data_IF_347880397999
#
_entry.id   IF_347880397999
#
_cell.length_a   1.000
_cell.length_b   1.000
_cell.length_c   1.000
_cell.angle_alpha   90.00
_cell.angle_beta   90.00
_cell.angle_gamma   90.00
#
_symmetry.space_group_name_H-M   'P 1'
#
loop_
_entity.id
_entity.type
_entity.pdbx_description
1 polymer ?
#
# COMPACT_ATOMS: atom_id res chain seq x y z
N UNK A 1 -44.40 44.73 -36.07
CA UNK A 1 -44.58 43.45 -36.41
C UNK A 1 -44.11 43.26 -37.87
N UNK A 2 -44.43 44.47 -38.59
CA UNK A 2 -44.14 44.46 -39.87
C UNK A 2 -42.64 44.44 -39.74
N UNK A 3 -41.64 45.11 -39.16
CA UNK A 3 -39.80 45.60 -39.24
C UNK A 3 -39.48 44.03 -39.31
N UNK A 4 -40.16 43.21 -38.37
CA UNK A 4 -39.23 41.64 -38.21
C UNK A 4 -39.69 40.79 -39.20
N UNK A 5 -40.38 41.07 -40.12
CA UNK A 5 -40.86 39.75 -41.31
C UNK A 5 -39.73 40.15 -42.68
N UNK A 6 -39.32 41.40 -42.57
CA UNK A 6 -38.31 42.12 -43.69
C UNK A 6 -36.89 41.02 -42.28
N UNK A 7 -36.36 40.94 -41.16
CA UNK A 7 -34.76 40.35 -41.06
C UNK A 7 -35.45 38.65 -41.04
N UNK A 8 -34.66 38.73 -42.00
CA UNK A 8 -34.43 36.76 -41.66
C UNK A 8 -33.23 36.37 -40.97
N UNK A 9 -32.28 36.92 -40.52
CA UNK A 9 -31.36 36.48 -39.77
C UNK A 9 -30.89 37.56 -39.10
N UNK A 10 -30.56 37.21 -37.91
CA UNK A 10 -29.27 38.50 -37.75
C UNK A 10 -28.40 37.54 -36.99
N UNK A 11 -27.06 38.18 -37.25
CA UNK A 11 -25.49 38.14 -37.72
C UNK A 11 -25.32 38.76 -35.72
N UNK A 12 -24.64 37.48 -35.39
CA UNK A 12 -24.14 38.30 -33.84
C UNK A 12 -22.54 37.43 -33.18
N UNK A 13 -22.13 38.32 -32.96
CA UNK A 13 -20.36 37.91 -33.07
C UNK A 13 -20.06 38.02 -31.14
N UNK A 14 -19.58 37.05 -30.70
CA UNK A 14 -19.18 37.08 -29.17
C UNK A 14 -17.30 36.31 -29.22
N UNK A 15 -16.64 36.98 -28.22
CA UNK A 15 -15.33 36.56 -28.03
C UNK A 15 -15.69 35.71 -27.00
N UNK A 16 -14.47 34.66 -27.79
CA UNK A 16 -13.92 33.22 -26.84
C UNK A 16 -13.58 33.01 -25.83
N UNK A 17 -13.07 32.05 -25.02
CA UNK A 17 -12.46 31.63 -23.88
C UNK A 17 -12.95 32.84 -22.79
N UNK A 18 -14.38 33.26 -22.08
CA UNK A 18 -14.87 34.26 -21.00
C UNK A 18 -15.70 32.59 -20.06
N UNK A 19 -15.49 31.40 -20.42
CA UNK A 19 -16.37 30.77 -19.47
C UNK A 19 -16.37 30.94 -17.95
N UNK A 20 -18.10 30.63 -17.62
CA UNK A 20 -19.15 30.61 -18.02
C UNK A 20 -19.78 31.14 -18.82
N UNK A 21 -19.39 32.41 -19.17
CA UNK A 21 -20.13 33.68 -19.54
C UNK A 21 -20.45 33.02 -21.28
N UNK A 22 -19.55 33.12 -22.00
CA UNK A 22 -19.29 32.56 -23.17
C UNK A 22 -17.98 32.16 -23.42
N UNK A 23 -17.99 30.88 -24.20
CA UNK A 23 -17.19 30.10 -24.85
C UNK A 23 -17.30 29.65 -26.06
N UNK A 24 -16.24 28.72 -26.95
CA UNK A 24 -16.41 27.86 -28.17
C UNK A 24 -15.63 26.63 -27.55
N UNK A 25 -16.87 25.14 -27.04
CA UNK A 25 -16.45 24.39 -26.97
C UNK A 25 -15.95 22.96 -28.11
N UNK A 26 -14.30 22.95 -28.08
CA UNK A 26 -14.07 22.44 -28.94
C UNK A 26 -14.21 20.89 -29.43
N UNK A 27 -15.00 20.67 -28.02
CA UNK A 27 -15.43 18.50 -28.03
C UNK A 27 -16.56 18.76 -28.54
N UNK A 28 -17.54 19.96 -28.90
CA UNK A 28 -19.05 19.44 -29.25
C UNK A 28 -18.96 20.64 -30.30
N UNK A 29 -17.79 20.99 -30.56
CA UNK A 29 -18.11 22.18 -31.96
C UNK A 29 -18.95 23.19 -32.07
N UNK A 30 -19.71 23.25 -30.79
CA UNK A 30 -20.65 24.56 -30.53
C UNK A 30 -20.17 25.55 -29.40
N UNK A 31 -20.90 26.69 -29.84
CA UNK A 31 -20.83 27.59 -28.93
C UNK A 31 -21.77 27.21 -27.36
N UNK A 32 -21.24 28.14 -26.02
CA UNK A 32 -21.69 27.74 -24.86
C UNK A 32 -21.24 29.20 -24.11
N UNK A 33 -22.31 28.80 -22.74
CA UNK A 33 -22.28 30.14 -22.37
C UNK A 33 -23.68 30.48 -21.76
N UNK A 34 -23.74 31.70 -21.15
CA UNK A 34 -24.68 32.35 -20.12
C UNK A 34 -25.17 33.11 -21.43
N UNK A 35 -24.02 33.76 -22.08
CA UNK A 35 -24.66 34.69 -22.91
C UNK A 35 -24.82 34.36 -24.38
N UNK A 36 -24.77 32.69 -24.97
CA UNK A 36 -25.23 32.30 -25.56
C UNK A 36 -26.41 31.98 -25.63
N UNK A 37 -26.89 31.05 -24.64
CA UNK A 37 -28.06 30.88 -24.19
C UNK A 37 -29.13 32.06 -24.19
N UNK A 38 -28.98 33.09 -23.48
CA UNK A 38 -29.28 34.21 -23.45
C UNK A 38 -29.75 34.74 -25.62
N UNK A 39 -28.66 34.48 -26.21
CA UNK A 39 -29.03 34.55 -27.15
C UNK A 39 -29.78 33.64 -27.77
N UNK A 40 -29.49 32.16 -27.88
CA UNK A 40 -30.74 31.64 -28.19
C UNK A 40 -32.45 31.64 -27.59
N UNK A 41 -32.40 32.33 -26.58
CA UNK A 41 -34.08 32.69 -25.83
C UNK A 41 -34.07 33.61 -26.57
N UNK A 42 -33.51 34.67 -27.21
CA UNK A 42 -33.99 35.73 -27.49
C UNK A 42 -34.05 35.62 -29.51
N UNK A 43 -33.49 34.50 -29.83
CA UNK A 43 -33.58 33.65 -31.72
C UNK A 43 -35.29 33.25 -31.21
N UNK A 44 -35.12 32.71 -29.94
CA UNK A 44 -36.69 31.57 -30.44
C UNK A 44 -37.67 32.45 -29.77
N UNK A 45 -37.86 33.89 -28.72
CA UNK A 45 -38.74 34.88 -28.70
C UNK A 45 -39.13 35.56 -29.82
N UNK A 46 -38.12 35.65 -30.67
CA UNK A 46 -38.36 36.72 -31.71
C UNK A 46 -39.00 35.77 -33.01
N UNK A 47 -38.64 34.40 -33.10
CA UNK A 47 -38.87 33.57 -34.37
C UNK A 47 -37.94 34.09 -35.30
N UNK A 48 -36.42 34.59 -35.00
CA UNK A 48 -35.80 34.94 -36.23
C UNK A 48 -34.15 34.21 -35.74
N UNK A 49 -33.58 33.24 -36.40
CA UNK A 49 -32.50 33.37 -36.53
C UNK A 49 -31.24 33.88 -36.25
N UNK A 50 -30.59 33.62 -35.01
CA UNK A 50 -29.22 34.74 -35.03
C UNK A 50 -27.89 33.13 -35.30
N UNK A 51 -26.99 33.66 -36.10
CA UNK A 51 -26.33 33.26 -36.72
C UNK A 51 -25.19 33.26 -35.71
N UNK A 52 -24.49 32.73 -34.56
CA UNK A 52 -23.04 33.02 -33.81
C UNK A 52 -21.84 32.79 -34.64
N UNK A 53 -20.82 33.79 -34.95
CA UNK A 53 -19.73 33.63 -35.36
C UNK A 53 -18.98 34.16 -33.78
N UNK A 54 -17.69 32.99 -33.92
CA UNK A 54 -16.53 33.17 -32.60
C UNK A 54 -15.44 33.83 -32.89
N UNK A 55 -14.97 34.91 -32.16
CA UNK A 55 -13.91 35.40 -32.28
C UNK A 55 -12.78 35.65 -31.45
N UNK A 56 -11.27 35.62 -32.00
CA UNK A 56 -10.09 35.44 -30.54
C UNK A 56 -10.02 36.54 -29.56
N UNK A 57 -10.66 37.95 -29.85
CA UNK A 57 -10.15 38.99 -29.79
C UNK A 57 -11.62 39.78 -29.43
N UNK A 58 -11.92 41.23 -28.70
CA UNK A 58 -12.66 42.10 -28.19
C UNK A 58 -12.21 42.82 -29.97
N UNK A 59 -11.20 43.23 -30.20
CA UNK A 59 -10.92 44.20 -31.16
C UNK A 59 -11.47 43.64 -32.50
N UNK A 60 -11.08 42.25 -32.99
CA UNK A 60 -11.45 41.43 -34.14
C UNK A 60 -13.06 41.65 -33.61
N UNK A 61 -14.06 41.39 -33.23
CA UNK A 61 -15.77 41.65 -32.78
C UNK A 61 -15.60 42.68 -33.32
N UNK A 62 -14.95 43.70 -32.49
CA UNK A 62 -15.57 45.69 -33.07
C UNK A 62 -15.36 45.53 -34.56
N UNK A 63 -14.37 44.84 -35.32
CA UNK A 63 -14.00 45.13 -36.88
C UNK A 63 -15.51 44.17 -37.14
N UNK A 64 -15.95 43.49 -36.88
CA UNK A 64 -16.74 42.80 -37.69
C UNK A 64 -18.39 43.74 -37.56
N UNK A 65 -18.65 44.22 -36.59
CA UNK A 65 -19.47 45.24 -36.39
C UNK A 65 -19.20 46.35 -37.29
N UNK A 66 -18.02 47.00 -37.39
CA UNK A 66 -17.46 48.11 -38.24
C UNK A 66 -18.20 47.53 -39.61
N UNK A 67 -17.14 46.40 -39.76
CA UNK A 67 -17.71 46.36 -41.29
C UNK A 67 -18.59 45.57 -41.45
N UNK A 68 -19.39 45.84 -40.83
CA UNK A 68 -21.10 45.12 -41.06
C UNK A 68 -21.31 43.48 -41.37
N UNK A 69 -20.32 42.78 -40.78
CA UNK A 69 -20.25 41.15 -41.06
C UNK A 69 -21.00 40.75 -39.51
N UNK A 70 -21.26 41.14 -38.45
CA UNK A 70 -22.44 41.24 -37.98
C UNK A 70 -22.80 42.28 -37.83
N UNK A 71 -24.02 42.16 -37.10
CA UNK A 71 -25.32 43.28 -36.70
C UNK A 71 -25.59 43.37 -34.51
N UNK A 72 -24.85 42.50 -34.25
CA UNK A 72 -24.85 42.57 -32.90
C UNK A 72 -23.69 41.65 -32.18
N UNK A 73 -23.17 42.17 -31.22
CA UNK A 73 -22.13 41.72 -30.74
C UNK A 73 -22.92 41.30 -29.07
N UNK A 74 -22.17 40.39 -28.95
CA UNK A 74 -22.53 39.91 -27.59
C UNK A 74 -21.72 39.31 -26.37
N UNK A 75 -22.52 39.74 -25.00
CA UNK A 75 -21.46 39.33 -24.05
C UNK A 75 -20.64 40.99 -23.58
N UNK A 76 -20.38 42.00 -23.30
CA UNK A 76 -20.10 43.02 -23.74
C UNK A 76 -20.08 43.63 -22.12
N UNK A 77 -19.74 44.47 -21.42
CA UNK A 77 -19.95 45.00 -20.47
C UNK A 77 -20.96 46.34 -20.66
N UNK A 78 -22.07 46.70 -20.04
CA UNK A 78 -22.69 47.76 -20.40
C UNK A 78 -21.87 48.57 -19.64
N UNK A 79 -21.05 49.92 -20.68
CA UNK A 79 -20.13 50.90 -20.34
C UNK A 79 -20.60 52.10 -21.12
N UNK A 80 -20.40 53.19 -20.74
CA UNK A 80 -20.72 54.43 -20.97
C UNK A 80 -19.39 54.78 -22.03
N UNK A 81 -18.12 54.33 -21.45
CA UNK A 81 -16.84 54.84 -22.19
C UNK A 81 -16.95 54.03 -24.16
N UNK A 82 -17.24 52.36 -23.66
CA UNK A 82 -17.43 51.60 -25.13
C UNK A 82 -18.28 52.35 -25.86
N UNK A 83 -19.51 52.80 -25.49
CA UNK A 83 -20.78 53.41 -26.64
C UNK A 83 -20.12 54.66 -26.93
N UNK A 84 -19.26 55.64 -26.71
CA UNK A 84 -19.07 56.34 -26.94
C UNK A 84 -17.60 55.98 -27.80
N UNK A 85 -17.00 55.23 -27.78
CA UNK A 85 -15.60 54.59 -28.46
C UNK A 85 -15.95 53.70 -29.39
N UNK A 86 -16.83 53.23 -29.46
CA UNK A 86 -17.30 52.63 -30.99
C UNK A 86 -18.48 52.61 -31.16
N UNK A 87 -19.15 53.65 -30.59
CA UNK A 87 -20.32 53.95 -31.43
C UNK A 87 -21.20 52.82 -31.82
N UNK A 88 -21.73 52.31 -29.98
CA UNK A 88 -22.45 51.03 -30.16
C UNK A 88 -23.86 51.76 -29.54
N UNK A 89 -24.68 51.32 -29.97
CA UNK A 89 -25.89 50.95 -28.76
C UNK A 89 -25.90 50.29 -27.59
N UNK A 90 -26.18 49.80 -26.57
CA UNK A 90 -25.97 48.87 -25.70
C UNK A 90 -27.34 48.60 -25.59
N UNK A 91 -27.68 47.63 -25.35
CA UNK A 91 -28.95 46.99 -24.79
C UNK A 91 -29.56 47.13 -23.17
N UNK A 92 -29.76 46.96 -22.70
CA UNK A 92 -30.24 46.87 -21.13
C UNK A 92 -29.31 45.36 -20.62
N UNK A 93 -28.48 45.63 -19.35
CA UNK A 93 -27.98 44.30 -19.11
C UNK A 93 -28.83 43.26 -19.13
N UNK A 94 -28.76 42.26 -19.69
CA UNK A 94 -29.29 40.72 -19.17
C UNK A 94 -28.97 40.00 -17.83
N UNK A 95 -28.21 40.07 -17.42
CA UNK A 95 -26.82 39.84 -16.82
C UNK A 95 -26.09 40.73 -15.87
N UNK A 96 -26.21 40.71 -14.32
CA UNK A 96 -25.38 41.53 -13.25
C UNK A 96 -24.56 40.61 -12.51
N UNK A 97 -23.16 40.35 -12.61
CA UNK A 97 -22.60 39.65 -11.79
C UNK A 97 -21.73 40.82 -10.41
N UNK A 98 -21.56 40.18 -9.13
CA UNK A 98 -20.70 40.96 -8.01
C UNK A 98 -19.06 41.06 -9.08
N UNK A 99 -18.51 41.65 -8.47
CA UNK A 99 -16.89 41.50 -9.12
C UNK A 99 -16.57 41.23 -7.56
N UNK A 100 -15.45 40.10 -7.36
CA UNK A 100 -14.58 39.68 -6.49
C UNK A 100 -12.83 40.16 -6.65
N UNK A 101 -12.10 40.51 -5.71
CA UNK A 101 -10.94 40.48 -5.58
C UNK A 101 -10.08 38.96 -5.13
N UNK A 102 -9.84 38.66 -6.03
CA UNK A 102 -8.55 37.10 -5.46
C UNK A 102 -7.35 37.73 -4.78
N UNK A 103 -6.83 37.54 -3.74
CA UNK A 103 -5.71 38.09 -3.44
C UNK A 103 -4.95 36.53 -2.67
N UNK A 104 -3.45 36.28 -2.57
CA UNK A 104 -2.68 35.15 -2.14
C UNK A 104 -2.72 35.62 -0.62
N UNK A 105 -2.98 34.74 0.08
CA UNK A 105 -3.01 34.91 1.56
C UNK A 105 -1.75 34.90 2.29
N UNK A 106 -0.76 35.09 2.22
CA UNK A 106 0.71 35.43 2.15
C UNK A 106 1.18 36.66 1.94
N UNK A 107 0.65 37.22 1.16
CA UNK A 107 1.06 39.13 0.41
C UNK A 107 -0.12 39.79 0.87
N UNK A 108 -1.43 39.39 1.76
CA UNK A 108 -2.20 40.26 1.99
C UNK A 108 -1.85 41.12 2.75
N UNK A 109 -1.07 41.13 3.22
CA UNK A 109 -0.30 42.34 4.36
C UNK A 109 0.90 43.10 3.98
N UNK A 110 1.19 42.69 2.46
CA UNK A 110 2.41 43.58 1.95
C UNK A 110 1.73 44.81 1.98
N UNK A 111 2.65 45.81 1.23
CA UNK A 111 2.42 46.99 0.87
C UNK A 111 1.19 46.87 -0.33
N UNK A 112 0.50 47.76 -0.49
CA UNK A 112 -0.79 47.75 -1.86
C UNK A 112 0.04 48.30 -3.08
N UNK A 113 0.75 49.55 -2.67
CA UNK A 113 1.79 50.18 -3.58
C UNK A 113 2.60 48.97 -4.63
N UNK A 114 3.01 47.85 -3.67
CA UNK A 114 4.46 46.83 -4.58
C UNK A 114 3.41 45.58 -4.89
N UNK A 115 2.14 45.55 -4.68
CA UNK A 115 1.41 44.43 -5.33
C UNK A 115 1.10 44.35 -6.65
N UNK A 116 1.74 43.14 -7.31
CA UNK A 116 1.65 42.89 -8.43
C UNK A 116 0.14 42.05 -8.87
N UNK A 117 -0.71 42.82 -9.80
CA UNK A 117 -2.13 42.38 -10.61
C UNK A 117 -2.46 41.17 -11.65
N UNK A 118 -2.42 40.38 -11.53
CA UNK A 118 -2.93 39.62 -12.52
C UNK A 118 -4.30 40.05 -13.10
N UNK A 119 -4.13 40.19 -14.94
CA UNK A 119 -5.47 40.60 -15.27
C UNK A 119 -5.25 39.89 -16.59
N UNK A 120 -6.26 39.16 -17.00
CA UNK A 120 -6.96 38.30 -18.21
C UNK A 120 -6.28 39.52 -19.46
N UNK A 121 -5.37 39.49 -21.02
CA UNK A 121 -4.89 39.60 -21.65
C UNK A 121 -6.22 40.49 -22.36
N UNK A 122 -7.69 39.73 -22.13
CA UNK A 122 -8.42 39.85 -22.93
C UNK A 122 -9.41 40.46 -22.12
N UNK A 123 -9.51 41.52 -21.30
CA UNK A 123 -10.52 41.65 -19.98
C UNK A 123 -11.16 42.63 -20.44
N UNK A 124 -12.32 42.41 -20.49
CA UNK A 124 -13.37 42.88 -20.71
C UNK A 124 -14.43 43.65 -19.69
N UNK A 125 -13.58 43.33 -18.54
CA UNK A 125 -14.36 44.14 -17.13
C UNK A 125 -13.76 45.65 -17.50
N UNK A 126 -14.86 46.73 -17.66
CA UNK A 126 -14.13 48.10 -16.81
C UNK A 126 -14.12 48.40 -15.49
N UNK A 127 -12.89 47.10 -15.10
CA UNK A 127 -12.61 47.77 -13.80
C UNK A 127 -11.94 49.26 -14.35
N UNK A 128 -12.42 50.10 -13.48
CA UNK A 128 -11.56 51.41 -13.46
C UNK A 128 -10.37 51.41 -12.65
N UNK A 129 -9.34 50.62 -13.13
CA UNK A 129 -8.15 50.62 -12.70
C UNK A 129 -7.29 52.15 -12.62
N UNK A 130 -8.57 53.12 -12.95
CA UNK A 130 -7.76 54.50 -12.47
C UNK A 130 -8.32 54.50 -11.17
N UNK A 131 -9.31 54.12 -10.81
CA UNK A 131 -9.61 54.78 -9.10
C UNK A 131 -8.60 53.88 -8.40
N UNK A 132 -7.74 52.84 -8.38
CA UNK A 132 -7.12 52.07 -7.59
C UNK A 132 -5.36 52.57 -7.59
N UNK A 133 -4.98 53.57 -8.78
CA UNK A 133 -3.70 54.30 -9.05
C UNK A 133 -2.81 53.13 -9.48
N UNK A 134 -3.19 51.96 -10.22
CA UNK A 134 -2.18 51.12 -10.18
C UNK A 134 -1.23 51.60 -11.04
N UNK A 135 0.13 51.56 -10.72
CA UNK A 135 1.46 51.06 -11.58
C UNK A 135 0.94 50.27 -13.03
N UNK A 136 0.98 50.14 -14.06
CA UNK A 136 0.91 49.34 -15.41
C UNK A 136 2.59 48.66 -15.47
N UNK A 137 2.98 49.00 -14.32
CA UNK A 137 4.38 48.11 -14.93
C UNK A 137 4.33 46.86 -13.87
N UNK A 138 2.96 47.30 -12.96
CA UNK A 138 3.06 45.99 -11.49
C UNK A 138 1.53 45.34 -12.34
N UNK A 139 1.23 44.98 -13.79
CA UNK A 139 0.15 44.15 -14.28
C UNK A 139 0.74 43.42 -14.99
N UNK A 140 0.66 41.70 -14.91
CA UNK A 140 0.70 41.23 -15.82
C UNK A 140 -0.26 40.45 -16.05
N UNK A 141 -0.12 40.37 -17.47
CA UNK A 141 -1.20 39.79 -18.59
C UNK A 141 -1.36 38.34 -19.03
N UNK A 142 -2.21 37.61 -18.33
CA UNK A 142 -2.46 36.44 -18.83
C UNK A 142 -3.85 35.81 -19.78
N UNK A 143 -3.49 34.94 -20.31
CA UNK A 143 -4.55 34.46 -21.21
C UNK A 143 -5.82 34.16 -21.05
N UNK A 144 -6.00 34.11 -19.66
CA UNK A 144 -7.99 33.39 -18.94
C UNK A 144 -7.44 34.17 -17.58
N UNK A 145 -8.86 33.98 -16.92
CA UNK A 145 -8.75 34.12 -15.66
C UNK A 145 -8.26 32.86 -14.76
N UNK A 146 -8.33 31.60 -15.25
CA UNK A 146 -7.73 30.46 -14.69
C UNK A 146 -6.86 30.70 -14.13
N UNK A 147 -5.72 31.24 -15.01
CA UNK A 147 -4.64 31.31 -15.03
C UNK A 147 -4.13 32.66 -14.69
N UNK A 148 -5.04 33.43 -13.95
CA UNK A 148 -4.83 34.25 -13.14
C UNK A 148 -5.07 34.04 -11.92
N UNK A 149 -5.72 33.24 -11.48
CA UNK A 149 -6.43 32.56 -10.49
C UNK A 149 -4.96 31.84 -10.21
N UNK A 150 -4.47 30.71 -11.19
CA UNK A 150 -3.48 30.15 -10.60
C UNK A 150 -1.86 30.49 -10.46
N UNK A 151 -2.01 32.20 -10.86
CA UNK A 151 -0.95 32.69 -10.56
C UNK A 151 -0.36 33.65 -9.14
N UNK A 152 -2.02 33.89 -8.76
CA UNK A 152 -2.13 34.72 -7.28
C UNK A 152 -1.77 33.05 -6.16
N UNK A 153 -2.87 31.98 -6.76
CA UNK A 153 -2.38 30.93 -5.73
C UNK A 153 -0.82 30.52 -5.89
N UNK A 154 0.06 30.74 -7.00
CA UNK A 154 1.17 30.26 -6.44
C UNK A 154 2.25 31.52 -5.93
N UNK A 155 1.74 32.84 -5.95
CA UNK A 155 2.62 33.95 -5.23
C UNK A 155 3.33 34.45 -6.74
N UNK A 156 2.73 33.93 -7.95
CA UNK A 156 3.72 35.40 -8.84
C UNK A 156 3.06 36.28 -9.36
N UNK A 157 1.43 36.36 -8.76
CA UNK A 157 0.80 38.20 -8.92
C UNK A 157 0.51 37.86 -7.02
N UNK A 158 0.30 38.90 -6.47
CA UNK A 158 -0.29 39.08 -5.33
C UNK A 158 -2.20 38.78 -5.85
N UNK A 159 -2.51 39.55 -6.39
CA UNK A 159 -4.54 39.65 -6.57
C UNK A 159 -4.59 39.68 -8.19
N UNK A 160 -5.47 39.38 -8.17
CA UNK A 160 -6.46 39.37 -9.82
C UNK A 160 -8.19 39.87 -9.49
N UNK A 161 -8.72 40.04 -10.62
CA UNK A 161 -10.54 40.55 -9.97
C UNK A 161 -11.42 39.35 -10.90
N UNK A 162 -12.36 39.08 -10.71
CA UNK A 162 -13.21 38.30 -11.36
C UNK A 162 -14.34 38.47 -11.12
N UNK A 163 -15.24 38.50 -12.07
CA UNK A 163 -17.35 38.56 -11.70
C UNK A 163 -17.04 37.25 -11.00
N UNK A 164 -18.35 36.64 -10.30
CA UNK A 164 -18.77 35.72 -9.56
C UNK A 164 -18.57 34.36 -10.31
N UNK A 165 -19.35 34.61 -11.66
CA UNK A 165 -19.40 33.27 -12.10
C UNK A 165 -18.36 32.64 -12.45
N UNK A 166 -17.05 33.63 -12.98
CA UNK A 166 -15.60 33.07 -13.43
C UNK A 166 -14.67 32.68 -12.69
N UNK A 167 -14.98 33.29 -11.56
CA UNK A 167 -14.31 32.64 -10.08
C UNK A 167 -15.08 31.81 -9.88
N UNK A 168 -16.12 31.33 -9.15
CA UNK A 168 -17.03 29.68 -9.05
C UNK A 168 -16.87 28.49 -10.11
N UNK A 169 -16.64 29.18 -11.12
CA UNK A 169 -16.93 28.12 -12.28
C UNK A 169 -14.65 27.39 -12.42
N UNK A 170 -14.00 28.30 -12.21
CA UNK A 170 -12.55 28.47 -12.01
C UNK A 170 -12.24 27.83 -10.93
N UNK A 171 -12.85 28.17 -9.58
CA UNK A 171 -12.23 27.54 -7.99
C UNK A 171 -12.99 26.29 -7.82
N UNK A 172 -14.03 26.11 -7.94
CA UNK A 172 -14.69 25.02 -6.96
C UNK A 172 -14.23 23.78 -7.58
N UNK A 173 -13.45 23.63 -9.09
CA UNK A 173 -12.81 22.18 -9.05
C UNK A 173 -11.64 21.80 -8.67
N UNK A 174 -10.60 22.71 -8.12
CA UNK A 174 -9.07 23.02 -7.67
C UNK A 174 -9.34 23.68 -6.47
N UNK A 175 -8.44 22.87 -5.84
CA UNK A 175 -8.06 22.95 -4.60
C UNK A 175 -6.75 24.39 -4.40
N UNK A 176 -7.23 25.64 -4.27
CA UNK A 176 -6.67 26.58 -4.31
C UNK A 176 -5.82 27.49 -2.76
N UNK A 177 -4.95 26.46 -2.30
CA UNK A 177 -4.26 26.63 -1.08
C UNK A 177 -4.18 28.00 -0.27
N UNK A 178 -3.43 29.21 -1.08
CA UNK A 178 -3.13 30.27 -0.87
C UNK A 178 -3.80 31.55 -1.11
N UNK A 179 -5.22 31.46 -1.77
CA UNK A 179 -6.12 32.14 -2.27
C UNK A 179 -7.19 32.98 -0.97
N UNK A 180 -7.31 33.67 -0.85
CA UNK A 180 -8.69 34.59 -0.51
C UNK A 180 -9.38 35.15 -1.21
N UNK A 181 -10.75 34.96 -1.45
CA UNK A 181 -11.64 35.75 -2.17
C UNK A 181 -12.51 36.94 -1.52
N UNK A 182 -12.31 38.23 -1.79
CA UNK A 182 -13.10 39.12 -0.95
C UNK A 182 -13.92 40.12 -1.87
N UNK A 183 -15.21 39.71 -1.15
CA UNK A 183 -16.32 40.79 -1.90
C UNK A 183 -15.82 42.25 -2.23
N UNK A 184 -15.92 42.71 -3.09
CA UNK A 184 -15.38 44.10 -3.56
C UNK A 184 -16.89 45.01 -3.68
N UNK A 185 -17.36 46.12 -2.52
CA UNK A 185 -18.90 46.35 -2.91
C UNK A 185 -18.51 47.55 -3.90
N UNK A 186 -19.35 47.52 -5.44
CA UNK A 186 -20.07 48.53 -5.72
C UNK A 186 -19.35 48.59 -7.27
N UNK A 187 -18.94 47.22 -7.34
CA UNK A 187 -18.50 46.73 -8.62
C UNK A 187 -19.29 45.59 -9.46
N UNK A 188 -19.67 45.54 -10.40
CA UNK A 188 -20.74 44.71 -10.98
C UNK A 188 -20.34 44.92 -12.25
N UNK A 189 -20.25 43.33 -13.08
CA UNK A 189 -19.93 43.26 -14.72
C UNK A 189 -21.41 42.68 -15.34
N UNK A 190 -21.89 43.90 -15.57
CA UNK A 190 -23.07 43.96 -16.04
C UNK A 190 -22.83 43.75 -17.76
N UNK A 191 -23.57 42.81 -18.21
CA UNK A 191 -23.56 42.24 -19.38
C UNK A 191 -24.41 42.74 -20.14
N UNK A 192 -24.31 42.91 -21.36
CA UNK A 192 -25.30 43.43 -22.36
C UNK A 192 -25.03 42.89 -23.94
N UNK A 193 -25.74 42.87 -24.79
CA UNK A 193 -25.85 43.22 -26.13
C UNK A 193 -25.02 44.45 -26.78
N UNK A 194 -24.27 45.08 -27.94
CA UNK A 194 -23.87 46.09 -28.36
C UNK A 194 -24.27 45.72 -29.70
N UNK A 195 -25.20 46.98 -30.12
CA UNK A 195 -25.79 47.06 -32.33
C UNK A 195 -24.99 48.15 -32.42
N UNK A 196 -24.28 47.78 -33.76
CA UNK A 196 -23.72 49.21 -34.69
C UNK A 196 -24.75 49.95 -34.59
N UNK A 197 -24.40 51.73 -33.91
CA UNK A 197 -24.95 52.61 -34.36
C UNK A 197 -25.73 52.79 -35.66
N UNK A 198 -25.74 52.07 -37.04
CA UNK A 198 -26.26 52.62 -37.80
C UNK A 198 -27.36 51.69 -37.99
N UNK A 199 -27.43 50.40 -37.47
CA UNK A 199 -28.73 49.38 -36.82
C UNK A 199 -29.68 49.96 -36.79
N UNK A 200 -30.83 49.70 -36.82
CA UNK A 200 -32.81 50.29 -36.18
C UNK A 200 -32.57 50.49 -35.04
N UNK A 201 -33.19 52.02 -34.38
CA UNK A 201 -33.08 51.71 -33.21
C UNK A 201 -34.51 50.78 -32.36
N UNK A 202 -34.58 50.33 -33.47
CA UNK A 202 -36.42 49.53 -33.31
C UNK A 202 -35.16 48.26 -32.75
N UNK A 203 -34.74 47.57 -34.03
CA UNK A 203 -34.06 46.32 -33.06
C UNK A 203 -33.68 46.38 -31.69
N UNK A 204 -33.06 47.94 -31.49
CA UNK A 204 -32.49 47.74 -29.77
C UNK A 204 -33.70 47.65 -29.36
N UNK A 205 -35.08 48.39 -28.99
CA UNK A 205 -35.78 48.35 -28.21
C UNK A 205 -36.68 47.35 -28.65
N UNK A 206 -36.62 46.35 -29.18
CA UNK A 206 -37.40 44.74 -29.58
C UNK A 206 -36.83 43.86 -29.10
N UNK A 207 -34.82 43.80 -28.99
CA UNK A 207 -34.10 43.30 -28.20
C UNK A 207 -34.69 43.49 -26.52
N UNK A 208 -34.49 44.54 -26.35
CA UNK A 208 -34.75 45.02 -24.98
C UNK A 208 -36.02 44.70 -24.14
N UNK A 209 -37.26 44.47 -25.03
CA UNK A 209 -38.17 44.23 -24.46
C UNK A 209 -38.08 42.89 -24.66
N UNK A 210 -37.71 42.20 -24.95
CA UNK A 210 -37.23 40.53 -25.27
C UNK A 210 -36.30 40.23 -23.64
N UNK A 211 -35.37 41.21 -23.57
CA UNK A 211 -35.03 41.26 -22.26
C UNK A 211 -35.20 40.87 -21.30
N UNK A 212 -35.83 42.22 -20.98
CA UNK A 212 -37.33 42.18 -20.04
C UNK A 212 -38.23 41.44 -19.76
N UNK A 213 -38.82 40.85 -20.46
CA UNK A 213 -39.42 39.38 -20.66
C UNK A 213 -38.76 37.98 -19.64
N UNK A 214 -37.42 37.88 -20.08
CA UNK A 214 -36.44 36.72 -19.37
C UNK A 214 -36.95 36.93 -18.05
N UNK A 215 -37.75 35.68 -17.53
CA UNK A 215 -37.69 35.63 -16.18
C UNK A 215 -36.78 35.19 -15.33
N UNK A 216 -36.55 35.95 -13.64
CA UNK A 216 -36.03 35.57 -13.50
C UNK A 216 -35.40 33.98 -12.90
N UNK A 217 -36.17 33.21 -12.82
CA UNK A 217 -36.30 31.28 -13.06
C UNK A 217 -35.69 31.25 -14.18
N UNK A 218 -35.82 31.63 -15.11
CA UNK A 218 -35.31 31.52 -16.94
C UNK A 218 -33.99 32.07 -16.63
N UNK A 219 -33.48 33.10 -16.27
CA UNK A 219 -31.88 33.26 -16.00
C UNK A 219 -31.29 32.45 -14.96
N UNK A 220 -31.89 32.56 -13.54
CA UNK A 220 -31.25 31.51 -12.20
C UNK A 220 -31.03 29.95 -13.18
N UNK A 221 -32.08 29.56 -14.30
CA UNK A 221 -32.07 28.36 -15.02
C UNK A 221 -30.61 28.30 -16.11
N UNK A 222 -30.10 29.05 -16.41
CA UNK A 222 -29.33 29.50 -17.42
C UNK A 222 -27.98 29.04 -16.53
N UNK A 223 -27.78 30.17 -15.70
CA UNK A 223 -27.17 30.32 -15.05
C UNK A 223 -26.47 29.32 -14.23
N UNK A 224 -27.36 28.33 -13.62
CA UNK A 224 -27.18 26.71 -13.18
C UNK A 224 -26.39 26.27 -14.08
N UNK A 225 -27.18 25.81 -15.54
CA UNK A 225 -27.01 25.09 -16.86
C UNK A 225 -25.43 25.33 -16.97
N UNK A 226 -24.22 26.80 -16.67
CA UNK A 226 -23.55 27.09 -17.58
C UNK A 226 -22.53 27.30 -16.01
N UNK A 227 -22.75 27.44 -14.94
CA UNK A 227 -22.05 27.09 -13.58
C UNK A 227 -21.88 25.97 -13.08
N UNK A 228 -22.79 24.81 -12.81
CA UNK A 228 -22.63 24.00 -12.08
C UNK A 228 -22.79 22.66 -12.60
N UNK A 229 -23.53 22.98 -13.52
CA UNK A 229 -23.73 21.42 -14.26
C UNK A 229 -22.81 21.27 -15.16
N UNK A 230 -21.92 22.14 -15.63
CA UNK A 230 -20.89 21.57 -17.19
C UNK A 230 -19.59 20.44 -16.39
N UNK A 231 -18.99 20.70 -15.15
CA UNK A 231 -17.83 20.24 -14.98
C UNK A 231 -17.87 19.47 -13.28
N UNK A 232 -18.74 18.69 -13.27
CA UNK A 232 -18.46 17.56 -12.21
C UNK A 232 -17.86 16.51 -12.49
N UNK A 233 -16.91 16.64 -12.62
CA UNK A 233 -15.77 15.71 -12.96
C UNK A 233 -14.66 15.79 -11.52
N UNK A 234 -15.43 15.15 -10.17
CA UNK A 234 -14.59 15.27 -8.94
C UNK A 234 -13.05 14.80 -9.52
N UNK A 235 -12.27 15.90 -9.52
CA UNK A 235 -10.45 15.22 -9.70
C UNK A 235 -10.40 14.26 -8.84
N UNK A 236 -9.39 13.09 -8.37
CA UNK A 236 -8.87 12.46 -7.34
C UNK A 236 -7.72 13.41 -6.85
N UNK A 237 -7.30 14.46 -7.17
CA UNK A 237 -6.72 15.46 -6.65
C UNK A 237 -7.75 16.48 -5.48
N UNK A 238 -8.98 16.96 -6.03
CA UNK A 238 -9.42 17.21 -5.09
C UNK A 238 -10.28 16.58 -4.19
N UNK A 239 -10.87 14.85 -4.58
CA UNK A 239 -11.00 14.25 -3.57
C UNK A 239 -9.75 13.70 -2.20
N UNK A 240 -8.88 13.47 -2.67
CA UNK A 240 -7.73 13.79 -2.17
C UNK A 240 -7.78 15.02 -1.26
N UNK A 241 -7.79 15.80 -1.31
CA UNK A 241 -7.78 16.89 -0.59
C UNK A 241 -9.01 17.49 0.49
N UNK A 242 -10.02 17.31 0.06
CA UNK A 242 -11.38 17.58 0.35
C UNK A 242 -11.68 16.84 1.74
N UNK A 243 -10.78 15.28 1.52
CA UNK A 243 -11.11 13.94 2.44
C UNK A 243 -9.78 13.78 2.98
N UNK A 244 -9.01 14.34 3.22
CA UNK A 244 -7.51 13.90 3.62
C UNK A 244 -7.11 13.61 4.57
N UNK A 245 -8.42 13.61 5.85
CA UNK A 245 -8.13 12.74 7.44
C UNK A 245 -8.36 11.74 6.57
N UNK A 246 -9.64 11.07 6.06
CA UNK A 246 -10.15 9.65 5.89
C UNK A 246 -9.06 8.78 4.74
N UNK A 247 -8.72 9.74 4.00
CA UNK A 247 -7.42 9.06 3.05
C UNK A 247 -6.33 8.53 3.92
N UNK A 248 -5.95 9.88 4.89
CA UNK A 248 -4.57 9.35 5.65
C UNK A 248 -5.01 7.87 7.01
N UNK A 249 -6.14 7.78 7.26
CA UNK A 249 -6.63 7.02 8.27
C UNK A 249 -6.91 5.83 6.91
N UNK A 250 -7.14 5.70 5.35
CA UNK A 250 -7.09 4.53 5.13
C UNK A 250 -5.71 3.96 4.97
N UNK A 251 -5.07 4.78 4.70
CA UNK A 251 -3.73 4.35 4.05
C UNK A 251 -3.00 3.91 5.71
N UNK A 252 -2.76 4.14 7.02
CA UNK A 252 -1.89 4.04 7.51
C UNK A 252 -3.19 2.51 8.41
N UNK A 253 -4.49 2.45 7.87
CA UNK A 253 -4.85 1.39 8.08
C UNK A 253 -4.71 -0.11 7.48
N UNK A 254 -3.71 0.15 6.08
CA UNK A 254 -3.47 -0.68 4.83
C UNK A 254 -2.43 -1.26 5.61
N UNK A 255 -1.52 -0.06 6.08
CA UNK A 255 -0.15 -0.33 6.85
C UNK A 255 0.09 -1.23 7.74
N UNK A 256 -0.90 -1.27 8.57
CA UNK A 256 -0.98 -2.13 9.90
C UNK A 256 -1.55 -3.10 9.49
N UNK A 257 -2.77 -3.36 8.47
CA UNK A 257 -3.15 -4.81 8.16
C UNK A 257 -1.97 -5.58 7.11
N UNK A 258 -0.88 -5.14 6.30
CA UNK A 258 0.18 -5.84 6.00
C UNK A 258 0.85 -6.17 7.17
N UNK A 259 1.24 -4.80 7.76
CA UNK A 259 2.19 -5.16 8.83
C UNK A 259 1.79 -6.39 9.41
N UNK A 260 0.68 -6.62 10.57
CA UNK A 260 0.36 -7.35 10.77
C UNK A 260 -0.07 -8.86 10.51
N UNK A 261 -0.16 -9.00 9.07
CA UNK A 261 -0.13 -9.68 7.97
C UNK A 261 1.34 -10.46 7.44
N UNK A 262 2.42 -9.98 7.60
CA UNK A 262 3.49 -10.68 7.30
C UNK A 262 4.19 -11.03 8.34
N UNK A 263 4.25 -10.08 9.94
CA UNK A 263 4.19 -11.02 11.40
C UNK A 263 3.60 -12.15 11.33
N UNK A 264 2.22 -12.14 11.69
CA UNK A 264 1.53 -13.59 11.49
C UNK A 264 2.41 -14.94 10.20
N UNK A 265 2.42 -14.28 9.20
CA UNK A 265 3.37 -15.58 8.18
C UNK A 265 4.83 -15.88 8.42
N UNK A 266 5.53 -14.57 9.19
CA UNK A 266 6.48 -14.47 9.65
C UNK A 266 6.90 -16.10 10.61
N UNK A 267 6.09 -15.41 11.80
CA UNK A 267 5.44 -16.29 12.75
C UNK A 267 5.33 -17.73 12.77
N UNK A 268 4.53 -18.34 11.50
CA UNK A 268 3.89 -19.43 10.68
C UNK A 268 5.22 -19.90 10.08
N UNK A 269 6.10 -19.26 9.69
CA UNK A 269 7.33 -20.19 8.82
C UNK A 269 8.31 -20.28 9.70
N UNK A 270 8.27 -19.61 10.90
CA UNK A 270 9.26 -19.88 12.15
C UNK A 270 9.28 -21.25 12.98
N UNK A 271 7.67 -21.17 13.12
CA UNK A 271 7.38 -22.50 14.21
C UNK A 271 7.40 -23.87 13.02
N UNK A 272 7.26 -23.77 11.73
CA UNK A 272 7.22 -24.90 11.08
C UNK A 272 8.59 -25.11 10.59
N UNK A 273 9.72 -24.38 10.42
CA UNK A 273 11.37 -24.22 10.41
C UNK A 273 11.73 -25.26 11.83
N UNK A 274 11.39 -24.22 12.53
CA UNK A 274 11.81 -25.08 14.37
C UNK A 274 10.89 -27.16 14.24
N UNK A 275 9.65 -27.08 14.00
CA UNK A 275 9.21 -28.67 13.96
C UNK A 275 10.00 -28.76 12.81
N UNK A 276 10.60 -28.85 11.56
CA UNK A 276 11.24 -29.42 10.51
C UNK A 276 12.61 -29.78 11.35
N UNK A 277 13.53 -29.00 11.64
CA UNK A 277 14.72 -28.69 12.60
C UNK A 277 14.87 -29.76 13.78
N UNK A 278 13.88 -29.81 14.41
CA UNK A 278 13.54 -31.09 15.15
C UNK A 278 13.00 -32.90 14.71
N UNK A 279 12.55 -32.33 13.31
CA UNK A 279 12.27 -33.92 12.78
C UNK A 279 14.10 -34.21 12.43
N UNK A 280 14.34 -33.48 11.72
CA UNK A 280 15.56 -33.90 11.05
C UNK A 280 16.99 -34.20 12.07
N UNK A 281 16.90 -33.40 13.38
CA UNK A 281 17.41 -33.70 14.34
C UNK A 281 17.18 -35.30 14.87
N UNK A 282 16.40 -35.66 15.16
CA UNK A 282 15.61 -36.30 15.71
C UNK A 282 15.83 -37.64 14.65
N UNK A 283 15.95 -37.65 13.60
CA UNK A 283 16.17 -38.44 12.12
C UNK A 283 17.65 -38.84 12.40
N UNK A 284 18.48 -37.88 12.46
CA UNK A 284 19.91 -37.83 12.68
C UNK A 284 20.80 -38.43 13.69
N UNK A 285 19.71 -38.03 14.79
CA UNK A 285 20.46 -38.75 16.36
C UNK A 285 19.77 -40.53 16.50
N UNK A 286 19.27 -41.17 15.79
CA UNK A 286 18.66 -41.89 16.12
C UNK A 286 19.23 -43.16 14.89
N UNK A 287 19.29 -44.30 15.20
CA UNK A 287 19.43 -46.12 14.23
C UNK A 287 18.52 -46.36 14.00
N UNK A 288 18.13 -46.32 12.45
CA UNK A 288 16.85 -46.33 11.60
C UNK A 288 16.51 -47.83 12.13
N UNK A 289 17.02 -48.68 12.34
CA UNK A 289 16.60 -50.30 12.55
C UNK A 289 16.29 -50.10 13.93
N UNK A 290 16.55 -49.81 15.04
CA UNK A 290 16.14 -49.86 16.81
C UNK A 290 15.39 -48.57 16.79
N UNK A 291 15.78 -47.72 16.62
CA UNK A 291 14.92 -46.26 17.30
C UNK A 291 15.51 -46.22 18.27
N UNK A 292 16.89 -46.17 18.98
CA UNK A 292 17.67 -45.74 20.02
C UNK A 292 18.64 -45.50 19.43
N UNK A 293 19.10 -44.17 20.12
CA UNK A 293 20.57 -43.26 19.89
C UNK A 293 21.61 -44.48 18.69
N UNK A 294 21.93 -43.30 17.44
CA UNK A 294 23.12 -44.20 16.79
C UNK A 294 24.69 -43.48 17.12
N UNK A 295 26.04 -43.88 16.56
CA UNK A 295 27.13 -43.89 17.14
C UNK A 295 27.44 -42.56 17.35
N UNK A 296 27.18 -41.94 16.47
CA UNK A 296 27.52 -40.13 16.84
C UNK A 296 26.68 -39.75 17.61
N UNK A 297 25.61 -39.59 17.79
CA UNK A 297 24.55 -39.15 18.97
C UNK A 297 24.99 -39.71 20.68
N UNK A 298 25.46 -41.00 20.71
CA UNK A 298 25.67 -41.59 21.64
C UNK A 298 27.05 -41.31 22.12
N UNK A 299 27.97 -41.03 21.14
CA UNK A 299 29.52 -40.08 21.26
C UNK A 299 29.36 -39.07 22.14
N UNK A 300 28.76 -38.12 21.34
CA UNK A 300 28.41 -36.49 21.58
C UNK A 300 27.27 -36.68 23.25
N UNK A 301 26.58 -37.52 22.98
CA UNK A 301 25.56 -37.27 24.49
C UNK A 301 26.32 -37.56 25.82
N UNK A 302 27.24 -39.08 25.51
CA UNK A 302 28.48 -39.15 26.69
C UNK A 302 29.38 -38.09 26.87
N UNK A 303 29.96 -37.75 25.80
CA UNK A 303 31.20 -36.83 26.32
C UNK A 303 30.30 -35.38 26.83
N UNK A 304 29.62 -34.81 26.19
CA UNK A 304 29.10 -33.62 26.99
C UNK A 304 28.30 -34.08 28.39
N UNK A 305 27.91 -34.90 28.92
CA UNK A 305 27.65 -35.04 30.03
C UNK A 305 28.79 -34.99 30.95
N UNK A 306 29.65 -36.19 30.49
CA UNK A 306 31.25 -36.09 31.10
C UNK A 306 31.92 -35.14 31.40
N UNK A 307 31.79 -34.15 30.37
CA UNK A 307 32.43 -32.93 30.50
C UNK A 307 31.56 -31.65 31.56
N UNK A 308 30.56 -31.97 31.85
CA UNK A 308 29.60 -31.20 32.20
C UNK A 308 28.85 -32.05 33.78
N UNK A 309 28.98 -32.91 34.60
CA UNK A 309 28.61 -33.58 35.47
C UNK A 309 29.39 -33.09 36.69
N UNK A 310 28.32 -32.99 37.62
CA UNK A 310 29.33 -33.21 39.04
C UNK A 310 30.07 -33.96 39.50
N UNK A 311 30.95 -34.14 40.43
CA UNK A 311 32.04 -35.08 40.51
C UNK A 311 31.81 -35.70 41.71
N UNK A 312 30.85 -35.43 42.13
CA UNK A 312 30.36 -36.41 43.31
C UNK A 312 29.36 -37.55 42.92
N UNK A 313 29.06 -37.75 41.66
CA UNK A 313 28.51 -38.68 41.19
C UNK A 313 29.07 -39.68 40.13
N UNK A 314 28.69 -40.84 39.87
CA UNK A 314 28.77 -41.74 39.23
C UNK A 314 28.63 -42.01 37.89
N UNK A 315 29.13 -42.27 36.39
CA UNK A 315 28.64 -42.70 35.79
C UNK A 315 28.76 -44.50 35.83
N UNK A 316 27.94 -45.13 35.10
CA UNK A 316 27.78 -46.80 34.29
C UNK A 316 28.06 -46.29 32.57
N UNK A 317 29.31 -46.73 32.19
CA UNK A 317 29.31 -46.75 30.76
C UNK A 317 29.32 -48.70 30.16
N UNK A 318 28.46 -48.90 29.59
CA UNK A 318 28.09 -50.10 28.92
C UNK A 318 28.72 -50.29 27.80
N UNK A 319 29.53 -51.28 27.52
CA UNK A 319 29.85 -51.82 26.15
C UNK A 319 29.09 -53.38 26.18
N UNK A 320 28.04 -53.22 25.33
CA UNK A 320 27.06 -54.65 24.92
C UNK A 320 26.87 -55.21 23.51
N UNK A 321 27.22 -56.43 23.65
CA UNK A 321 27.64 -57.44 22.67
C UNK A 321 26.55 -58.38 22.37
N UNK A 322 26.08 -58.79 21.20
CA UNK A 322 25.06 -59.87 20.87
C UNK A 322 26.38 -61.54 20.76
N UNK A 323 26.41 -62.51 21.90
CA UNK A 323 27.30 -63.38 21.17
C UNK A 323 27.16 -63.97 20.38
N UNK A 324 27.70 -65.24 19.33
CA UNK A 324 27.14 -65.78 17.78
C UNK A 324 26.09 -65.29 16.90
N UNK A 325 25.85 -63.59 17.20
CA UNK A 325 24.90 -62.96 16.07
C UNK A 325 25.55 -63.14 14.57
N UNK A 326 26.74 -63.46 14.24
CA UNK A 326 27.19 -63.80 12.78
C UNK A 326 26.38 -65.12 12.51
N UNK A 327 26.33 -65.86 13.59
CA UNK A 327 25.62 -67.26 13.78
C UNK A 327 24.24 -67.50 12.96
N UNK A 328 23.46 -65.97 13.73
CA UNK A 328 21.70 -65.92 13.85
C UNK A 328 22.09 -65.43 12.22
N UNK A 329 22.78 -64.74 12.00
CA UNK A 329 22.36 -63.69 10.37
C UNK A 329 22.55 -65.06 9.09
N UNK A 330 23.52 -65.93 9.39
CA UNK A 330 24.14 -66.67 8.93
C UNK A 330 22.87 -68.27 8.40
N UNK A 331 23.02 -68.49 9.31
CA UNK A 331 21.94 -69.91 9.81
C UNK A 331 20.16 -69.14 9.10
N UNK A 332 20.03 -68.03 9.88
CA UNK A 332 18.33 -68.01 10.21
C UNK A 332 18.09 -66.73 9.00
N UNK A 333 19.64 -65.46 8.91
CA UNK A 333 19.06 -65.21 7.63
C UNK A 333 18.97 -63.54 8.53
N UNK A 334 18.97 -62.79 7.90
CA UNK A 334 19.10 -61.24 8.51
C UNK A 334 17.95 -60.65 8.80
N UNK A 335 17.06 -60.80 8.17
CA UNK A 335 15.54 -60.31 8.92
C UNK A 335 15.64 -60.76 10.29
N UNK A 336 15.65 -62.43 10.83
CA UNK A 336 15.90 -62.73 12.02
C UNK A 336 16.83 -61.63 12.99
N UNK A 337 17.67 -61.19 12.26
CA UNK A 337 19.21 -61.13 12.99
C UNK A 337 18.27 -59.47 13.34
N UNK A 338 17.79 -58.55 12.21
CA UNK A 338 16.97 -57.43 12.72
C UNK A 338 16.20 -57.51 13.94
N UNK A 339 15.28 -58.55 13.69
CA UNK A 339 14.17 -58.57 14.88
C UNK A 339 15.27 -58.54 16.59
N UNK A 340 16.24 -59.52 16.72
CA UNK A 340 16.94 -59.89 17.69
C UNK A 340 17.75 -58.77 18.14
N UNK A 341 18.03 -57.75 17.11
CA UNK A 341 18.65 -56.48 17.46
C UNK A 341 17.53 -55.35 17.92
N UNK A 342 16.09 -55.29 17.32
CA UNK A 342 14.90 -54.82 17.83
C UNK A 342 14.73 -55.24 19.04
N UNK A 343 14.64 -56.64 19.27
CA UNK A 343 13.94 -57.00 21.07
C UNK A 343 15.53 -56.18 21.96
N UNK A 344 16.54 -56.16 21.60
CA UNK A 344 17.45 -56.03 22.63
C UNK A 344 17.12 -54.51 22.66
N UNK A 345 17.12 -54.14 22.04
CA UNK A 345 17.40 -52.37 22.06
C UNK A 345 15.48 -52.20 22.76
N UNK A 346 14.71 -52.76 22.78
CA UNK A 346 13.39 -52.66 23.48
C UNK A 346 13.44 -52.81 25.00
N UNK A 347 14.73 -54.11 25.46
CA UNK A 347 14.62 -54.76 26.38
C UNK A 347 15.65 -53.23 26.77
N UNK A 348 16.74 -52.34 26.52
CA UNK A 348 17.26 -51.63 26.88
C UNK A 348 16.68 -50.22 27.21
N UNK A 349 15.73 -49.98 26.53
CA UNK A 349 14.70 -48.81 26.55
C UNK A 349 13.79 -48.96 27.61
N UNK A 350 13.37 -50.43 28.18
CA UNK A 350 12.49 -50.09 29.48
C UNK A 350 13.40 -50.60 30.47
N UNK A 351 14.84 -51.38 30.96
CA UNK A 351 15.71 -51.39 31.39
C UNK A 351 16.23 -50.26 32.45
N UNK A 352 16.48 -49.23 30.95
CA UNK A 352 17.24 -48.36 31.33
C UNK A 352 16.29 -47.14 31.96
N UNK A 353 16.64 -45.92 32.55
CA UNK A 353 15.86 -44.40 32.49
C UNK A 353 15.90 -43.80 31.08
N UNK A 354 14.12 -43.15 31.08
CA UNK A 354 14.66 -41.77 29.89
C UNK A 354 15.98 -40.90 30.37
N UNK A 355 16.33 -40.68 31.15
CA UNK A 355 16.94 -39.66 31.29
C UNK A 355 19.01 -40.87 31.02
N UNK A 356 18.94 -41.92 30.77
CA UNK A 356 19.91 -42.08 30.45
C UNK A 356 20.23 -42.76 28.64
N UNK A 357 21.41 -42.85 28.50
CA UNK A 357 22.03 -42.48 27.02
C UNK A 357 22.29 -44.30 26.51
N UNK A 358 21.18 -44.36 25.51
CA UNK A 358 20.75 -46.19 25.09
C UNK A 358 21.29 -45.78 23.34
N UNK A 359 21.91 -46.26 22.97
CA UNK A 359 22.18 -46.53 21.28
C UNK A 359 23.02 -47.63 20.95
N UNK A 360 22.87 -47.53 20.05
CA UNK A 360 23.50 -48.51 18.91
C UNK A 360 24.86 -48.03 18.40
N UNK A 361 25.83 -49.01 18.81
CA UNK A 361 27.29 -48.51 18.45
C UNK A 361 27.24 -48.65 17.18
N UNK A 362 27.28 -50.49 16.58
CA UNK A 362 27.12 -50.96 15.22
C UNK A 362 27.23 -52.19 15.08
N UNK A 363 26.83 -52.78 13.95
CA UNK A 363 26.63 -54.33 14.03
C UNK A 363 25.53 -54.79 14.82
N UNK A 364 26.46 -55.19 16.84
CA UNK A 364 25.93 -56.22 16.94
C UNK A 364 26.13 -55.80 18.45
N UNK A 365 26.75 -54.22 18.25
CA UNK A 365 27.21 -53.94 19.54
C UNK A 365 26.02 -52.45 20.18
N UNK A 366 26.01 -52.73 21.16
CA UNK A 366 25.06 -51.45 21.90
C UNK A 366 26.10 -50.80 22.67
N UNK A 367 25.63 -49.43 23.04
CA UNK A 367 26.24 -48.37 24.24
C UNK A 367 24.85 -48.04 25.10
N UNK A 368 25.03 -48.44 26.51
CA UNK A 368 24.58 -47.84 28.09
C UNK A 368 24.98 -47.01 28.10
N UNK A 369 24.75 -45.86 28.75
CA UNK A 369 25.91 -45.15 29.65
C UNK A 369 24.43 -44.44 30.99
N UNK A 370 24.44 -45.04 31.94
CA UNK A 370 23.39 -44.17 33.22
C UNK A 370 24.13 -43.73 33.52
N UNK A 371 23.38 -42.71 34.49
CA UNK A 371 23.55 -40.83 35.00
C UNK A 371 23.44 -41.24 36.20
N UNK A 372 24.09 -39.90 36.60
CA UNK A 372 23.86 -39.76 38.27
C UNK A 372 23.71 -40.99 39.50
N UNK A 373 24.78 -41.44 39.35
CA UNK A 373 24.65 -42.92 40.53
C UNK A 373 25.21 -42.41 41.69
N UNK A 374 25.14 -42.78 42.81
CA UNK A 374 25.56 -42.59 44.22
C UNK A 374 26.84 -44.25 44.14
N UNK A 375 27.16 -43.66 45.16
CA UNK A 375 28.10 -44.78 45.15
C UNK A 375 27.36 -46.48 45.49
N UNK A 376 26.95 -46.05 46.50
CA UNK A 376 25.40 -47.01 47.30
C UNK A 376 25.04 -47.73 46.08
N UNK A 377 24.09 -47.49 44.90
CA UNK A 377 23.63 -47.75 43.74
C UNK A 377 24.38 -47.84 42.81
N UNK A 378 25.77 -48.49 42.86
CA UNK A 378 26.34 -48.98 41.96
C UNK A 378 25.66 -50.88 41.56
N UNK A 379 25.43 -50.76 42.29
CA UNK A 379 25.19 -52.13 42.34
C UNK A 379 23.78 -52.47 41.48
N UNK A 380 23.29 -51.27 41.04
CA UNK A 380 21.82 -51.40 40.02
C UNK A 380 22.34 -51.90 39.03
N UNK A 381 23.46 -51.20 38.48
CA UNK A 381 23.80 -51.56 37.11
C UNK A 381 24.16 -53.00 37.31
N UNK A 382 25.19 -53.68 37.75
CA UNK A 382 25.21 -55.19 37.76
C UNK A 382 23.79 -56.06 38.00
N UNK A 383 22.38 -55.60 38.77
CA UNK A 383 21.34 -56.16 38.68
C UNK A 383 21.30 -55.83 37.05
N UNK A 384 21.21 -54.78 36.34
CA UNK A 384 20.63 -54.38 34.96
C UNK A 384 20.68 -55.30 34.03
N UNK A 385 22.11 -55.41 34.26
CA UNK A 385 23.42 -56.49 33.59
C UNK A 385 22.70 -57.51 33.37
N UNK A 386 22.45 -58.94 35.17
CA UNK A 386 22.40 -59.47 35.24
C UNK A 386 20.72 -60.36 34.81
N UNK A 387 20.13 -59.01 34.78
CA UNK A 387 18.50 -59.18 34.27
C UNK A 387 18.76 -59.15 32.60
N UNK A 388 19.75 -58.60 32.10
CA UNK A 388 19.49 -58.93 30.70
C UNK A 388 20.02 -59.87 30.05
N UNK A 389 21.06 -60.56 30.39
CA UNK A 389 21.65 -61.40 29.84
C UNK A 389 20.92 -62.62 30.20
N UNK A 390 20.13 -62.75 31.68
CA UNK A 390 18.68 -63.29 31.41
C UNK A 390 18.25 -63.56 30.57
N UNK A 391 17.75 -62.54 30.41
CA UNK A 391 16.33 -62.07 29.24
C UNK A 391 16.71 -62.57 27.51
N UNK A 392 18.08 -62.11 27.34
CA UNK A 392 18.41 -62.41 26.31
C UNK A 392 19.25 -63.96 25.89
N UNK A 393 19.56 -64.35 26.76
CA UNK A 393 20.15 -65.90 27.12
C UNK A 393 18.75 -66.60 26.69
N UNK A 394 18.29 -66.52 25.36
CA UNK A 394 17.27 -67.57 24.74
C UNK A 394 17.52 -68.45 23.48
N UNK A 395 16.77 -69.55 23.06
CA UNK A 395 17.53 -70.05 21.55
C UNK A 395 15.77 -69.25 20.69
N UNK A 396 16.76 -68.64 19.66
CA UNK A 396 15.83 -68.03 18.38
C UNK A 396 15.41 -69.39 17.27
N UNK A 397 14.50 -69.75 16.99
CA UNK A 397 14.21 -70.56 15.99
C UNK A 397 13.31 -69.76 14.74
N UNK A 398 13.64 -70.63 13.48
CA UNK A 398 12.88 -70.20 12.43
C UNK A 398 13.07 -71.31 11.42
N UNK A 399 12.15 -71.78 10.73
CA UNK A 399 12.25 -72.81 9.68
C UNK A 399 12.92 -74.45 10.46
N UNK A 400 12.56 -74.66 11.64
CA UNK A 400 13.29 -75.70 11.97
C UNK A 400 14.80 -76.02 12.56
N UNK A 401 15.04 -74.68 11.83
CA UNK A 401 16.62 -74.24 12.56
C UNK A 401 16.77 -73.48 13.64
N UNK A 402 17.72 -73.88 14.61
CA UNK A 402 17.93 -73.19 16.26
C UNK A 402 19.24 -72.34 16.28
N UNK A 403 19.27 -71.13 16.83
CA UNK A 403 20.52 -70.54 17.00
C UNK A 403 20.13 -70.06 18.41
N UNK A 404 21.22 -70.09 19.57
CA UNK A 404 21.49 -70.06 21.18
C UNK A 404 22.05 -68.22 20.21
N UNK A 405 21.55 -67.40 21.20
CA UNK A 405 21.89 -65.99 21.56
C UNK A 405 22.29 -65.85 22.73
N UNK A 406 22.61 -64.85 23.17
CA UNK A 406 23.28 -64.74 25.11
C UNK A 406 24.14 -63.08 24.45
N UNK A 407 24.22 -62.38 25.70
CA UNK A 407 25.11 -61.52 25.66
C UNK A 407 26.07 -61.32 26.37
N UNK A 408 27.37 -60.60 25.99
CA UNK A 408 28.60 -60.27 26.79
C UNK A 408 28.45 -58.65 27.12
N UNK A 409 28.56 -58.49 28.47
CA UNK A 409 28.99 -57.18 28.85
C UNK A 409 29.84 -56.49 29.21
N UNK A 410 30.66 -55.70 29.10
CA UNK A 410 31.29 -54.85 29.87
C UNK A 410 31.04 -53.61 30.88
N UNK A 411 31.28 -53.60 31.91
CA UNK A 411 31.02 -52.05 32.57
C UNK A 411 31.99 -51.74 33.14
N UNK A 412 32.13 -50.08 32.70
CA UNK A 412 32.89 -49.40 33.68
C UNK A 412 32.16 -48.47 34.29
N UNK A 413 32.64 -48.13 35.95
CA UNK A 413 31.96 -46.78 36.36
C UNK A 413 32.95 -45.92 36.43
N UNK A 414 32.95 -44.57 36.43
CA UNK A 414 33.88 -43.32 36.43
C UNK A 414 33.07 -42.35 37.03
N UNK A 415 33.93 -41.39 38.03
CA UNK A 415 33.67 -40.66 38.63
C UNK A 415 34.34 -39.36 38.08
N UNK A 416 35.83 -39.73 37.61
CA UNK A 416 36.17 -38.74 37.22
C UNK A 416 36.12 -38.21 35.50
N UNK A 417 36.56 -37.34 35.68
CA UNK A 417 36.24 -36.56 33.87
C UNK A 417 37.32 -37.48 33.16
N UNK A 418 37.16 -38.62 32.78
CA UNK A 418 37.29 -39.06 31.55
C UNK A 418 36.95 -38.58 29.86
N UNK A 419 38.10 -39.11 29.14
CA UNK A 419 37.48 -38.85 27.79
C UNK A 419 36.75 -40.07 27.28
N UNK A 420 35.38 -39.76 25.87
CA UNK A 420 34.74 -40.94 25.66
C UNK A 420 35.53 -42.27 25.19
N UNK A 421 36.59 -42.08 24.56
CA UNK A 421 37.68 -42.58 23.81
C UNK A 421 38.18 -43.48 24.90
N UNK A 422 38.67 -42.74 25.89
CA UNK A 422 39.34 -44.04 27.13
C UNK A 422 38.03 -44.69 27.72
N UNK A 423 36.90 -44.25 27.92
CA UNK A 423 35.84 -44.95 28.58
C UNK A 423 35.93 -46.36 27.88
N UNK A 424 35.60 -45.94 26.56
CA UNK A 424 35.32 -46.98 25.92
C UNK A 424 36.02 -47.96 25.57
N UNK A 425 37.54 -47.59 25.59
CA UNK A 425 38.64 -48.55 25.50
C UNK A 425 38.41 -49.46 26.93
N UNK A 426 38.22 -48.79 27.91
CA UNK A 426 37.93 -49.79 29.18
C UNK A 426 37.24 -50.36 29.56
N UNK A 427 35.96 -50.35 28.92
CA UNK A 427 34.91 -50.97 28.60
C UNK A 427 35.04 -52.13 27.39
N UNK A 428 35.35 -51.93 26.43
CA UNK A 428 35.84 -52.48 25.57
C UNK A 428 37.24 -53.99 26.12
N UNK A 429 38.28 -53.41 27.12
CA UNK A 429 39.26 -54.58 27.31
C UNK A 429 38.33 -55.43 28.69
N UNK A 430 37.21 -54.94 29.70
CA UNK A 430 36.28 -55.87 29.96
C UNK A 430 35.21 -56.47 29.35
N UNK A 431 34.79 -56.20 28.56
CA UNK A 431 34.00 -56.71 27.29
C UNK A 431 34.83 -58.02 26.92
N UNK A 432 35.79 -58.42 26.36
CA UNK A 432 36.63 -59.02 26.10
C UNK A 432 36.96 -59.87 26.53
N UNK A 433 37.35 -59.98 28.22
CA UNK A 433 38.00 -60.77 29.25
C UNK A 433 36.46 -61.39 29.08
N UNK A 434 34.88 -61.19 29.48
CA UNK A 434 33.54 -62.08 29.68
C UNK A 434 33.55 -62.56 28.77
N UNK A 435 34.08 -62.35 26.82
CA UNK A 435 34.09 -63.10 25.79
C UNK A 435 34.94 -64.48 26.12
N UNK A 436 36.14 -64.49 26.45
CA UNK A 436 37.09 -65.18 26.65
C UNK A 436 36.65 -66.31 27.88
N UNK A 437 35.78 -65.75 28.82
CA UNK A 437 35.71 -66.23 30.24
C UNK A 437 34.19 -67.22 29.85
N UNK A 438 34.06 -67.33 28.49
CA UNK A 438 32.87 -68.74 27.77
C UNK A 438 31.37 -67.45 27.70
N UNK A 439 31.87 -66.52 27.62
CA UNK A 439 30.49 -65.80 26.98
C UNK A 439 29.43 -65.35 28.39
N UNK A 440 28.04 -64.59 27.81
CA UNK A 440 26.84 -65.14 28.44
C UNK A 440 26.95 -64.65 29.83
N UNK A 441 27.58 -63.29 30.07
CA UNK A 441 27.81 -62.81 31.83
C UNK A 441 28.19 -60.97 31.09
N UNK A 442 28.69 -60.53 32.48
CA UNK A 442 28.78 -59.07 32.12
C UNK A 442 30.24 -59.24 33.68
N UNK A 443 31.14 -58.44 33.04
CA UNK A 443 31.71 -57.92 34.44
C UNK A 443 32.32 -56.61 34.56
N UNK A 444 32.90 -56.11 35.89
CA UNK A 444 32.53 -54.62 35.82
C UNK A 444 33.74 -54.29 36.17
N UNK A 445 34.56 -52.93 36.10
CA UNK A 445 35.23 -52.27 36.87
C UNK A 445 35.17 -50.83 37.23
N UNK A 446 35.95 -50.14 38.08
CA UNK A 446 35.82 -49.21 39.08
C UNK A 446 36.73 -48.36 38.57
N UNK A 447 36.94 -47.34 37.73
CA UNK A 447 38.03 -46.38 37.55
C UNK A 447 38.11 -45.44 38.72
N UNK A 448 39.20 -45.79 39.57
CA UNK A 448 39.89 -44.65 40.68
C UNK A 448 40.62 -44.09 40.39
N UNK A 449 41.12 -42.98 39.96
CA UNK A 449 42.28 -42.42 39.56
C UNK A 449 42.86 -41.98 40.84
#
# INVERSE_FOLDING_TARGET
MEFLKNIKKIKAVYVNNFAPLQNWNSKNKKPEGISIDIANIISKKLNIDIELQVVDSFEEALNFIKEHKADILIGIPNNYSFMDEYNLYMTKSYISSPIFKIENKLTVNADEYNKILALPKKYLYDLDISVENIDSSKIIYYDNIEDCINAVNKGTADYTYGDLYSIESNTREKYYKNISVIYKNKLNNDLCIGLSNNNDVLLLRIINKVINSISAEELNTIVYKNTLYTKNKITLQSFIYSNYIEVMIFIISILVITSLSTYIIMKIRLQNKNKQNSLLKEKSETDSLTGIFNRGACKELVSNYIENKSNDLYGAFFIIDIDNFKGVNDNLGHKIGDDVLKDLADNLKRLFRKSDIVGRWGGDEFIVFMKDLDFSNLHVASKIATNLCNTMNKTVTYNDISQNISLSIGIVFTKDNINFTELYQKADEILYTVKENGKNGFSTNILNN
#
